data_IF_285740397393
#
_entry.id   IF_285740397393
#
_cell.length_a   1.000
_cell.length_b   1.000
_cell.length_c   1.000
_cell.angle_alpha   90.00
_cell.angle_beta   90.00
_cell.angle_gamma   90.00
#
_symmetry.space_group_name_H-M   'P 1'
#
loop_
_entity.id
_entity.type
_entity.pdbx_description
1 polymer ?
#
# COMPACT_ATOMS: atom_id res chain seq x y z
N UNK A 1 3.13 11.92 -12.31
CA UNK A 1 2.73 11.96 -10.95
C UNK A 1 3.63 12.02 -10.07
N UNK A 2 4.79 11.05 -9.78
CA UNK A 2 5.64 10.76 -8.93
C UNK A 2 6.59 11.91 -8.72
N UNK A 3 6.93 12.42 -9.74
CA UNK A 3 7.97 13.38 -9.59
C UNK A 3 7.40 14.86 -8.99
N UNK A 4 6.16 14.94 -9.43
CA UNK A 4 5.63 16.42 -9.09
C UNK A 4 5.00 16.02 -7.86
N UNK A 5 4.78 14.74 -7.03
CA UNK A 5 4.66 14.80 -5.76
C UNK A 5 5.92 14.73 -5.30
N UNK A 6 7.20 14.43 -5.30
CA UNK A 6 8.50 14.42 -4.78
C UNK A 6 9.57 15.36 -5.80
N UNK A 7 9.61 16.48 -6.16
CA UNK A 7 10.60 16.94 -6.37
C UNK A 7 11.73 17.11 -6.43
N UNK A 8 12.13 16.54 -5.11
CA UNK A 8 13.52 16.20 -4.61
C UNK A 8 14.09 14.92 -5.35
N UNK A 9 12.98 14.09 -6.21
CA UNK A 9 13.59 12.74 -7.22
C UNK A 9 14.07 13.35 -8.26
N UNK A 10 15.25 12.96 -8.47
CA UNK A 10 15.99 12.86 -9.53
C UNK A 10 15.48 12.47 -10.62
N UNK A 11 15.51 13.01 -11.86
CA UNK A 11 15.24 12.69 -13.15
C UNK A 11 15.61 10.88 -13.54
N UNK A 12 17.09 11.17 -12.79
CA UNK A 12 17.80 9.69 -13.19
C UNK A 12 17.53 8.29 -11.95
N UNK A 13 17.08 8.85 -10.84
CA UNK A 13 16.30 8.18 -9.84
C UNK A 13 14.95 7.88 -10.22
N UNK A 14 14.29 8.38 -11.06
CA UNK A 14 12.76 8.39 -11.61
C UNK A 14 12.86 7.05 -12.68
N UNK A 15 13.90 7.39 -13.79
CA UNK A 15 14.32 6.38 -14.79
C UNK A 15 14.67 5.35 -14.49
N UNK A 16 15.70 4.69 -13.64
CA UNK A 16 16.16 3.76 -12.65
C UNK A 16 14.99 3.09 -12.01
N UNK A 17 13.87 3.36 -11.22
CA UNK A 17 13.03 3.14 -10.50
C UNK A 17 11.81 2.39 -11.33
N UNK A 18 12.00 3.42 -12.84
CA UNK A 18 10.96 2.65 -13.70
C UNK A 18 11.31 1.22 -14.58
N UNK A 19 12.39 1.42 -14.72
CA UNK A 19 13.19 0.08 -15.07
C UNK A 19 13.08 -0.72 -13.97
N UNK A 20 13.33 -0.66 -13.03
CA UNK A 20 12.78 -2.09 -11.72
C UNK A 20 11.85 -1.98 -11.91
N UNK A 21 10.56 -1.74 -12.21
CA UNK A 21 9.69 -1.59 -11.90
C UNK A 21 8.93 -2.66 -12.88
N UNK A 22 9.59 -2.46 -14.12
CA UNK A 22 9.04 -2.96 -15.42
C UNK A 22 9.03 -4.33 -15.66
N UNK A 23 10.74 -5.23 -14.91
CA UNK A 23 11.20 -6.23 -14.78
C UNK A 23 10.41 -6.54 -13.76
N UNK A 24 9.92 -6.26 -12.43
CA UNK A 24 9.12 -6.58 -11.40
C UNK A 24 7.96 -7.01 -12.08
N UNK A 25 7.15 -6.25 -13.03
CA UNK A 25 5.87 -6.16 -13.43
C UNK A 25 5.87 -7.58 -13.86
N UNK A 26 7.02 -8.16 -15.33
CA UNK A 26 6.92 -9.18 -15.64
C UNK A 26 6.88 -10.20 -15.00
N UNK A 27 8.23 -9.89 -13.72
CA UNK A 27 8.24 -11.25 -12.89
C UNK A 27 6.84 -11.46 -11.88
N UNK A 28 5.86 -10.37 -12.21
CA UNK A 28 4.49 -10.89 -11.35
C UNK A 28 3.47 -11.09 -11.80
N UNK A 29 3.59 -11.37 -13.27
CA UNK A 29 2.82 -11.77 -14.23
C UNK A 29 2.98 -13.31 -14.61
N UNK A 30 4.65 -13.77 -14.75
CA UNK A 30 4.48 -15.00 -14.66
C UNK A 30 4.86 -16.03 -13.67
N UNK A 31 4.64 -14.83 -12.50
CA UNK A 31 4.02 -15.86 -10.88
C UNK A 31 2.56 -16.07 -11.23
N UNK A 32 1.32 -14.92 -11.42
CA UNK A 32 0.28 -15.17 -11.34
C UNK A 32 0.36 -16.29 -12.72
N UNK A 33 0.70 -16.48 -13.68
CA UNK A 33 0.73 -17.54 -14.66
C UNK A 33 0.49 -18.75 -14.55
N UNK A 34 2.13 -18.93 -13.42
CA UNK A 34 2.33 -20.13 -13.07
C UNK A 34 1.56 -20.49 -11.81
N UNK A 35 0.75 -20.01 -11.09
CA UNK A 35 -0.38 -20.10 -9.69
C UNK A 35 -1.76 -19.86 -10.45
N UNK A 36 -2.02 -19.95 -11.28
CA UNK A 36 -3.61 -19.61 -11.81
C UNK A 36 -4.52 -20.39 -11.16
N UNK A 37 -4.65 -21.52 -10.99
CA UNK A 37 -5.35 -22.47 -10.28
C UNK A 37 -5.11 -22.62 -8.79
N UNK A 38 -3.99 -21.86 -8.09
CA UNK A 38 -4.46 -21.40 -6.80
C UNK A 38 -4.45 -19.95 -6.20
N UNK A 39 -4.74 -19.27 -7.25
CA UNK A 39 -5.48 -17.48 -7.24
C UNK A 39 -6.63 -17.92 -6.23
N UNK A 40 -7.02 -17.38 -5.04
CA UNK A 40 -7.92 -17.47 -4.60
C UNK A 40 -9.25 -16.31 -4.85
N UNK A 41 -8.26 -15.46 -5.34
CA UNK A 41 -8.69 -13.84 -5.32
C UNK A 41 -9.28 -13.65 -6.93
N UNK A 42 -10.26 -12.93 -7.12
CA UNK A 42 -10.23 -12.55 -8.86
C UNK A 42 -9.36 -11.61 -9.17
N UNK A 43 -8.49 -11.17 -10.71
CA UNK A 43 -8.12 -10.68 -10.91
C UNK A 43 -8.47 -9.21 -11.02
N UNK A 44 -9.57 -8.92 -10.51
CA UNK A 44 -10.10 -7.63 -10.14
C UNK A 44 -9.88 -6.92 -8.79
N UNK A 45 -9.64 -7.57 -7.90
CA UNK A 45 -8.97 -7.52 -6.69
C UNK A 45 -7.31 -7.35 -6.57
N UNK A 46 -7.20 -7.59 -7.80
CA UNK A 46 -5.18 -7.14 -8.27
C UNK A 46 -5.38 -5.64 -8.26
N UNK A 47 -3.88 -5.33 -7.59
CA UNK A 47 -3.86 -3.24 -7.51
C UNK A 47 -3.35 -3.64 -9.35
N UNK A 48 -4.04 -2.13 -9.74
CA UNK A 48 -3.70 -1.60 -11.38
C UNK A 48 -2.45 -1.56 -11.32
N UNK A 49 -1.98 -1.07 -12.84
CA UNK A 49 -0.18 -1.07 -13.28
C UNK A 49 0.07 0.25 -12.88
N UNK A 50 -0.81 1.19 -12.96
CA UNK A 50 -0.32 2.78 -12.57
C UNK A 50 -0.43 3.12 -11.09
N UNK A 51 -1.27 2.38 -10.26
CA UNK A 51 -1.35 2.20 -9.13
C UNK A 51 -0.06 1.66 -8.36
N UNK A 52 0.01 0.35 -8.96
CA UNK A 52 1.34 -0.63 -8.50
C UNK A 52 2.62 0.29 -8.45
N UNK A 53 2.96 0.80 -9.73
CA UNK A 53 3.72 1.73 -9.73
C UNK A 53 4.19 2.75 -8.89
N UNK A 54 2.99 3.64 -8.54
CA UNK A 54 2.93 4.54 -7.61
C UNK A 54 3.48 4.46 -5.76
N UNK A 55 2.69 2.85 -5.36
CA UNK A 55 3.18 1.87 -4.52
C UNK A 55 5.12 1.99 -4.51
N UNK A 56 5.65 1.22 -5.28
CA UNK A 56 6.26 0.90 -5.57
C UNK A 56 7.59 2.17 -5.72
N UNK A 57 7.26 3.14 -6.16
CA UNK A 57 8.28 4.59 -6.72
C UNK A 57 8.15 5.02 -5.28
N UNK A 58 6.99 4.97 -4.25
CA UNK A 58 7.21 5.82 -3.36
C UNK A 58 7.75 5.36 -1.91
N UNK A 59 7.63 3.63 -1.87
CA UNK A 59 8.30 2.65 -1.39
C UNK A 59 10.07 3.00 -1.64
N UNK A 60 10.44 3.15 -2.60
CA UNK A 60 11.95 3.50 -3.40
C UNK A 60 12.51 5.04 -2.63
N UNK A 61 11.45 5.78 -3.04
CA UNK A 61 11.88 7.36 -2.61
C UNK A 61 12.45 7.42 -1.11
N UNK A 62 11.23 6.85 -0.62
CA UNK A 62 11.05 7.36 0.91
C UNK A 62 12.21 6.40 1.76
N UNK A 63 12.32 5.09 1.21
CA UNK A 63 12.87 4.08 1.67
C UNK A 63 12.16 3.84 3.50
N UNK A 64 10.97 3.72 3.65
CA UNK A 64 10.21 3.59 4.76
C UNK A 64 10.99 2.08 5.63
N UNK A 65 10.95 2.27 6.54
CA UNK A 65 11.07 1.65 7.63
C UNK A 65 10.42 0.80 8.22
N UNK A 66 8.98 0.74 8.29
CA UNK A 66 7.68 0.51 8.52
C UNK A 66 6.43 1.18 7.57
N UNK A 67 5.90 -0.36 6.82
CA UNK A 67 4.68 0.16 5.49
C UNK A 67 3.53 -0.86 6.23
N UNK A 68 2.54 -0.43 6.54
CA UNK A 68 1.48 -1.09 6.42
C UNK A 68 0.00 -0.97 5.72
N UNK A 69 0.10 -1.98 5.06
CA UNK A 69 -1.16 -1.99 4.03
C UNK A 69 -2.65 -3.14 4.87
N UNK A 70 -3.30 -2.60 4.36
CA UNK A 70 -4.87 -3.22 4.71
C UNK A 70 -5.68 -3.64 3.65
N UNK A 71 -5.60 -4.84 3.37
CA UNK A 71 -6.69 -5.77 2.39
C UNK A 71 -4.99 -6.89 1.92
N UNK A 72 -5.50 -7.45 1.32
CA UNK A 72 -3.75 -8.23 0.65
C UNK A 72 -4.49 -8.95 -0.36
N UNK A 73 -6.04 -9.69 -0.14
CA UNK A 73 -5.96 -10.75 -1.88
C UNK A 73 -4.77 -11.44 -1.78
N UNK A 74 -4.44 -11.76 -2.98
CA UNK A 74 -3.34 -12.61 -3.46
C UNK A 74 -2.23 -11.94 -3.23
N UNK A 75 -1.74 -10.34 -2.82
CA UNK A 75 -0.84 -10.14 -2.35
C UNK A 75 0.02 -8.88 -3.68
N UNK A 76 -0.19 -8.94 -4.28
CA UNK A 76 0.50 -8.02 -5.45
C UNK A 76 0.83 -6.74 -5.08
N UNK A 77 0.04 -5.90 -4.19
CA UNK A 77 0.28 -4.68 -3.90
C UNK A 77 1.75 -5.19 -2.10
N UNK A 78 1.32 -5.83 -1.16
CA UNK A 78 2.68 -7.05 -0.98
C UNK A 78 3.70 -7.08 -1.47
N UNK A 79 3.92 -7.63 -2.83
CA UNK A 79 4.85 -7.61 -3.94
C UNK A 79 5.80 -7.09 -4.21
N UNK A 80 5.27 -5.47 -4.81
CA UNK A 80 5.72 -4.57 -4.69
C UNK A 80 6.27 -3.61 -3.15
N UNK A 81 5.82 -4.04 -2.45
CA UNK A 81 6.54 -3.16 -1.50
C UNK A 81 7.71 -3.99 -0.99
N UNK A 82 7.99 -5.34 -0.73
CA UNK A 82 8.69 -6.26 -0.25
C UNK A 82 9.65 -5.94 -1.57
N UNK A 83 9.71 -5.91 -2.93
CA UNK A 83 10.79 -6.11 -3.81
C UNK A 83 11.42 -4.55 -3.56
N UNK A 84 10.16 -3.40 -3.76
CA UNK A 84 11.00 -1.78 -2.85
C UNK A 84 12.15 -1.91 -1.69
N UNK A 85 11.76 -2.56 -0.25
CA UNK A 85 12.35 -2.81 0.36
C UNK A 85 13.69 -3.52 0.75
N UNK A 86 13.53 -4.78 -0.15
CA UNK A 86 14.69 -5.59 -0.89
C UNK A 86 15.72 -4.86 -1.27
N UNK A 87 15.07 -3.79 -2.44
CA UNK A 87 16.57 -3.11 -3.13
C UNK A 87 16.57 -1.63 -2.34
N UNK A 88 15.92 -1.38 -1.52
CA UNK A 88 16.10 -0.49 -0.24
C UNK A 88 17.16 -1.07 0.74
N UNK A 89 17.54 -2.26 1.22
CA UNK A 89 18.15 -2.62 2.07
C UNK A 89 17.65 -2.73 3.48
N UNK A 90 16.47 -2.37 3.30
CA UNK A 90 15.56 -2.00 4.75
C UNK A 90 14.25 -2.09 4.78
N UNK A 91 13.95 -2.06 5.53
CA UNK A 91 12.25 -2.08 6.04
C UNK A 91 11.14 -3.15 6.31
N UNK A 92 10.29 -3.02 6.81
CA UNK A 92 9.61 -4.65 6.68
C UNK A 92 7.82 -4.30 6.56
N UNK A 93 7.30 -4.89 6.20
CA UNK A 93 5.81 -4.71 5.51
C UNK A 93 4.85 -5.69 6.56
N UNK A 94 4.03 -4.67 7.10
CA UNK A 94 3.23 -5.66 7.83
C UNK A 94 1.50 -5.41 6.99
N UNK A 95 1.03 -6.44 6.69
CA UNK A 95 -0.54 -6.46 6.50
C UNK A 95 -1.36 -7.15 6.95
N UNK A 96 -2.70 -6.35 7.06
CA UNK A 96 -3.88 -6.61 8.21
C UNK A 96 -4.78 -6.92 6.60
N UNK A 97 -5.07 -8.22 7.12
CA UNK A 97 -6.50 -8.90 6.85
C UNK A 97 -7.81 -9.48 7.11
N UNK A 98 -8.86 -9.61 6.90
CA UNK A 98 -9.79 -10.50 7.99
C UNK A 98 -9.48 -12.07 7.53
N UNK A 99 -8.63 -12.62 6.69
CA UNK A 99 -8.64 -13.58 6.23
C UNK A 99 -7.40 -14.53 6.41
N UNK A 100 -6.18 -15.43 6.68
CA UNK A 100 -5.08 -16.36 6.57
C UNK A 100 -4.96 -16.64 5.60
N UNK A 101 -5.59 -17.02 4.37
CA UNK A 101 -4.97 -17.69 3.35
C UNK A 101 -5.01 -16.35 2.41
N UNK A 102 -3.89 -15.05 2.66
CA UNK A 102 -3.96 -14.06 1.55
C UNK A 102 -2.40 -14.10 1.14
N UNK A 103 -2.32 -13.24 0.02
CA UNK A 103 -0.78 -13.31 0.26
C UNK A 103 0.21 -14.81 -0.79
N UNK A 104 -1.06 -15.30 -1.76
CA UNK A 104 -0.44 -16.63 -2.34
C UNK A 104 1.00 -16.21 -3.54
N UNK A 105 0.96 -15.15 -3.77
CA UNK A 105 1.90 -15.39 -4.44
C UNK A 105 3.60 -14.73 -4.00
N UNK A 106 3.40 -14.39 -2.73
CA UNK A 106 4.39 -14.22 -2.29
C UNK A 106 5.67 -15.41 -1.96
N UNK A 107 6.96 -15.58 -2.21
CA UNK A 107 7.67 -16.56 -1.82
C UNK A 107 7.72 -16.43 -0.27
N UNK A 108 8.27 -17.80 0.43
CA UNK A 108 8.92 -18.26 1.44
C UNK A 108 9.62 -16.67 1.51
N UNK A 109 10.92 -16.28 0.98
CA UNK A 109 12.05 -15.41 1.33
C UNK A 109 11.47 -14.30 1.45
N UNK A 110 10.48 -13.48 0.80
CA UNK A 110 9.73 -12.62 0.70
C UNK A 110 8.64 -12.70 2.00
N UNK A 111 8.42 -14.04 2.34
CA UNK A 111 7.96 -13.83 3.89
C UNK A 111 8.27 -13.52 5.00
N UNK A 112 9.98 -13.25 5.17
CA UNK A 112 10.62 -13.23 5.85
C UNK A 112 10.80 -11.74 6.58
N UNK A 113 10.52 -10.96 5.07
CA UNK A 113 10.67 -9.43 5.80
C UNK A 113 8.67 -9.10 5.64
N UNK A 114 7.52 -10.00 5.72
CA UNK A 114 6.40 -9.89 6.14
C UNK A 114 5.85 -10.53 6.96
N UNK A 115 4.92 -9.72 7.79
CA UNK A 115 3.73 -9.91 8.87
C UNK A 115 2.48 -9.76 8.41
N UNK A 116 1.67 -10.80 8.64
CA UNK A 116 0.14 -10.67 8.35
C UNK A 116 -0.36 -10.56 9.75
N UNK A 117 -1.29 -9.79 10.04
CA UNK A 117 -2.50 -9.74 11.37
C UNK A 117 -4.01 -9.72 10.68
N UNK A 118 -4.41 -11.12 11.13
CA UNK A 118 -5.68 -11.03 11.15
C UNK A 118 -6.67 -10.38 12.25
N UNK A 119 -7.34 -9.93 11.62
CA UNK A 119 -8.78 -9.07 12.41
C UNK A 119 -9.51 -9.75 13.40
N UNK A 120 -9.37 -9.98 14.54
CA UNK A 120 -10.26 -11.01 14.81
C UNK A 120 -11.52 -9.79 15.44
N UNK A 121 -13.03 -10.21 15.57
CA UNK A 121 -14.18 -9.52 15.93
C UNK A 121 -14.14 -8.75 17.53
N UNK A 122 -14.18 -7.58 17.80
CA UNK A 122 -14.84 -6.35 16.92
C UNK A 122 -13.15 -6.08 16.28
N UNK A 123 -13.14 -5.83 14.87
CA UNK A 123 -12.27 -5.56 14.31
C UNK A 123 -11.47 -4.58 13.91
N UNK A 124 -12.75 -3.06 14.54
CA UNK A 124 -11.90 -2.33 14.82
C UNK A 124 -11.20 -2.34 16.19
N UNK A 125 -11.42 -2.97 16.93
CA UNK A 125 -10.63 -3.03 18.45
C UNK A 125 -9.21 -3.79 18.19
N UNK A 126 -9.68 -5.05 16.92
CA UNK A 126 -8.15 -5.41 16.94
C UNK A 126 -7.37 -4.61 15.86
N UNK A 127 -7.58 -3.92 15.09
CA UNK A 127 -7.05 -2.96 14.34
C UNK A 127 -6.52 -1.94 15.13
N UNK A 128 -6.80 -1.02 16.56
CA UNK A 128 -6.36 -0.27 16.91
C UNK A 128 -5.01 -1.11 17.83
N UNK A 129 -4.88 -2.53 18.31
CA UNK A 129 -4.19 -3.11 18.66
C UNK A 129 -2.67 -3.37 17.89
N UNK A 130 -3.20 -3.79 16.58
CA UNK A 130 -2.28 -3.46 15.52
C UNK A 130 -1.38 -2.71 14.90
N UNK A 131 -1.92 -1.14 15.18
CA UNK A 131 -1.25 0.17 14.97
C UNK A 131 -0.52 0.65 16.20
N UNK A 132 -0.78 -0.03 17.23
CA UNK A 132 -0.49 0.40 18.68
C UNK A 132 0.68 -0.16 18.66
N UNK A 133 1.46 -1.60 18.04
CA UNK A 133 1.99 -2.38 18.37
C UNK A 133 3.15 -2.31 17.28
N UNK A 134 3.00 -1.45 15.98
CA UNK A 134 4.13 -1.31 15.19
C UNK A 134 4.38 0.11 14.49
N UNK A 135 3.74 1.09 15.65
CA UNK A 135 4.01 2.41 15.41
C UNK A 135 5.21 2.62 15.70
N UNK A 136 6.39 3.37 15.37
CA UNK A 136 5.53 4.88 13.95
C UNK A 136 5.39 4.01 12.92
N UNK A 137 4.98 4.79 11.70
CA UNK A 137 4.11 3.77 10.53
C UNK A 137 4.86 5.05 9.48
N UNK A 138 5.46 4.29 8.38
CA UNK A 138 6.16 5.20 7.47
C UNK A 138 5.43 5.71 6.09
N UNK A 139 4.83 4.70 6.20
CA UNK A 139 3.40 4.67 4.58
C UNK A 139 2.30 3.16 5.40
N UNK A 140 1.37 4.04 5.39
CA UNK A 140 -0.03 3.73 5.52
C UNK A 140 -0.66 3.18 4.03
N UNK A 141 -1.20 1.76 3.65
CA UNK A 141 -2.12 2.10 2.85
C UNK A 141 -3.58 1.84 2.66
N UNK A 142 -4.65 2.21 2.49
CA UNK A 142 -6.08 1.70 2.39
C UNK A 142 -5.87 0.59 1.36
N UNK A 143 -6.80 -0.32 0.85
CA UNK A 143 -7.10 -1.36 0.26
C UNK A 143 -8.03 -2.19 0.66
N UNK A 144 -8.52 -2.51 1.65
CA UNK A 144 -9.55 -2.94 2.63
C UNK A 144 -11.08 -3.37 2.29
N UNK A 145 -11.84 -2.69 3.15
CA UNK A 145 -13.57 -2.87 2.75
C UNK A 145 -13.50 -0.94 2.51
N UNK A 146 -14.27 -0.42 1.28
CA UNK A 146 -14.10 0.51 0.68
C UNK A 146 -15.40 1.59 0.94
N UNK A 147 -16.21 0.90 2.51
CA UNK A 147 -17.57 2.03 2.93
C UNK A 147 -16.98 2.94 3.72
N UNK A 148 -17.48 4.22 3.57
CA UNK A 148 -17.11 5.35 3.60
C UNK A 148 -16.82 4.82 5.73
N UNK A 149 -17.36 4.41 6.29
CA UNK A 149 -17.00 4.44 7.56
C UNK A 149 -16.00 3.85 8.12
N UNK A 150 -15.28 2.82 7.17
CA UNK A 150 -14.50 2.26 7.63
C UNK A 150 -13.39 2.42 7.08
N UNK A 151 -13.16 3.05 5.61
CA UNK A 151 -11.99 4.38 5.22
C UNK A 151 -12.05 5.15 6.37
N UNK A 152 -12.53 5.64 6.88
CA UNK A 152 -12.78 6.74 7.67
C UNK A 152 -11.96 6.57 9.42
N UNK A 153 -12.55 5.24 9.86
CA UNK A 153 -11.90 4.73 10.94
C UNK A 153 -10.21 4.39 10.87
N UNK A 154 -9.91 3.72 9.47
CA UNK A 154 -8.77 3.14 8.98
C UNK A 154 -7.94 4.66 9.21
N UNK A 155 -8.09 5.91 8.06
CA UNK A 155 -7.09 6.68 7.93
C UNK A 155 -6.80 7.55 9.10
N UNK A 156 -8.13 7.74 10.13
CA UNK A 156 -7.68 8.42 11.61
C UNK A 156 -7.16 7.61 12.11
N UNK A 157 -7.27 6.34 12.12
CA UNK A 157 -6.67 5.44 13.32
C UNK A 157 -5.18 5.11 12.67
N UNK A 158 -4.72 5.50 11.71
CA UNK A 158 -3.13 5.03 10.78
C UNK A 158 -2.89 6.42 10.98
N UNK A 159 -3.45 7.55 10.92
CA UNK A 159 -3.00 8.81 11.39
C UNK A 159 -2.07 9.49 12.52
N UNK A 160 -2.92 8.58 12.98
CA UNK A 160 -2.39 9.01 15.07
C UNK A 160 -0.87 8.10 14.87
N UNK A 161 -0.79 7.19 14.37
CA UNK A 161 0.16 6.06 14.61
C UNK A 161 1.14 6.19 13.33
N UNK A 162 1.50 7.17 12.31
CA UNK A 162 2.04 7.66 11.21
C UNK A 162 3.28 8.54 11.52
N UNK A 163 4.47 7.92 11.49
CA UNK A 163 5.64 9.10 11.56
C UNK A 163 5.13 9.79 10.75
N UNK A 164 6.10 11.51 11.04
CA UNK A 164 5.83 12.90 11.10
C UNK A 164 5.95 13.06 9.33
N UNK A 165 6.83 12.08 8.92
CA UNK A 165 7.19 11.93 7.21
C UNK A 165 6.10 11.29 6.84
N UNK A 166 5.04 10.49 7.77
CA UNK A 166 4.75 9.15 6.98
C UNK A 166 3.68 10.17 5.34
N UNK A 167 3.47 8.89 4.56
CA UNK A 167 2.58 8.49 3.36
C UNK A 167 1.15 8.20 3.86
N UNK A 168 0.13 8.48 3.37
CA UNK A 168 -1.02 8.29 3.34
C UNK A 168 -1.50 7.57 1.66
N UNK A 169 -1.25 6.16 1.38
CA UNK A 169 -1.97 5.97 -0.07
C UNK A 169 -3.02 5.70 0.16
N UNK A 170 -4.54 4.90 -0.55
CA UNK A 170 -5.41 4.98 -0.47
C UNK A 170 -5.87 3.98 -1.82
N UNK A 171 -6.63 3.28 -2.04
CA UNK A 171 -7.21 2.24 -3.34
C UNK A 171 -8.62 3.08 -3.35
N UNK A 172 -9.18 3.16 -4.51
CA UNK A 172 -10.49 3.16 -5.00
C UNK A 172 -11.38 4.24 -3.67
N UNK A 173 -10.52 5.47 -4.27
CA UNK A 173 -11.08 6.85 -3.69
C UNK A 173 -11.98 7.20 -3.53
N UNK A 174 -12.72 6.83 -5.26
CA UNK A 174 -13.60 7.22 -5.97
C UNK A 174 -14.77 6.63 -5.64
N UNK A 175 -14.82 5.27 -4.95
CA UNK A 175 -16.01 4.98 -4.54
C UNK A 175 -16.93 5.55 -3.57
N UNK A 176 -16.20 6.63 -2.71
CA UNK A 176 -17.07 7.34 -1.98
C UNK A 176 -15.95 8.66 -1.58
N UNK A 177 -17.17 10.02 -0.89
CA UNK A 177 -15.79 10.65 -0.32
C UNK A 177 -15.10 10.91 1.09
N UNK A 178 -14.76 9.46 1.55
CA UNK A 178 -14.11 9.38 2.88
C UNK A 178 -12.80 9.95 2.85
N UNK A 179 -12.18 9.63 1.43
CA UNK A 179 -10.70 10.08 1.25
C UNK A 179 -10.51 11.76 0.95
N UNK A 180 -11.45 12.55 0.47
CA UNK A 180 -11.78 14.07 -0.10
C UNK A 180 -12.26 14.48 1.45
N UNK A 181 -13.44 14.05 2.00
CA UNK A 181 -13.15 14.39 3.48
C UNK A 181 -12.55 14.95 4.66
N UNK A 182 -11.51 13.36 4.94
CA UNK A 182 -10.23 13.14 5.27
C UNK A 182 -9.45 14.28 5.27
N UNK A 183 -9.19 14.31 3.74
CA UNK A 183 -7.89 15.54 3.46
C UNK A 183 -8.45 16.67 3.71
N UNK A 184 -9.98 17.67 3.56
CA UNK A 184 -10.62 18.58 4.05
C UNK A 184 -10.25 18.39 5.71
N UNK A 185 -10.85 17.81 6.49
CA UNK A 185 -10.89 17.47 7.78
C UNK A 185 -9.11 18.29 8.47
N UNK A 186 -8.21 18.05 7.71
CA UNK A 186 -6.72 18.07 7.91
C UNK A 186 -6.66 19.59 7.20
N UNK A 187 -6.92 19.76 6.51
CA UNK A 187 -6.51 20.88 5.95
C UNK A 187 -5.71 20.85 4.87
N UNK A 188 -5.71 19.50 3.90
CA UNK A 188 -4.44 18.99 3.19
C UNK A 188 -5.72 18.83 1.75
N UNK A 189 -4.66 19.17 0.87
CA UNK A 189 -5.24 18.64 -1.07
C UNK A 189 -4.56 17.21 -0.71
N UNK A 190 -5.53 16.17 -1.34
CA UNK A 190 -5.30 14.82 -1.82
C UNK A 190 -4.46 14.90 -3.20
N UNK A 191 -3.77 13.90 -3.34
CA UNK A 191 -3.11 13.83 -4.65
C UNK A 191 -3.58 12.73 -5.04
N UNK A 192 -4.01 12.32 -6.89
CA UNK A 192 -5.10 11.95 -7.17
C UNK A 192 -4.26 10.98 -8.22
N UNK A 193 -4.58 9.95 -8.48
CA UNK A 193 -3.97 9.24 -9.59
C UNK A 193 -5.28 8.19 -10.45
N UNK A 194 -5.24 8.77 -11.35
CA UNK A 194 -6.60 8.63 -12.08
C UNK A 194 -5.58 6.65 -12.96
N UNK A 195 -6.05 6.12 -13.00
CA UNK A 195 -5.64 4.30 -13.24
C UNK A 195 -6.73 3.88 -14.13
N UNK A 196 -7.03 2.71 -14.86
CA UNK A 196 -7.15 1.98 -15.94
C UNK A 196 -9.12 2.34 -15.45
N UNK A 197 -9.47 1.54 -14.53
CA UNK A 197 -10.88 1.60 -13.45
C UNK A 197 -11.06 1.83 -12.18
N UNK A 198 -9.72 3.31 -11.63
CA UNK A 198 -9.90 3.00 -10.24
C UNK A 198 -9.38 4.59 -10.31
N UNK A 199 -9.27 5.21 -8.89
CA UNK A 199 -9.02 6.26 -8.70
C UNK A 199 -7.69 5.98 -7.20
N UNK A 200 -6.97 6.42 -6.85
CA UNK A 200 -5.80 6.21 -6.19
C UNK A 200 -5.33 7.66 -5.69
N UNK A 201 -5.64 7.42 -3.97
CA UNK A 201 -4.94 8.73 -3.63
C UNK A 201 -3.67 8.84 -2.85
N UNK A 202 -3.27 9.56 -2.74
CA UNK A 202 -1.86 9.77 -1.83
C UNK A 202 -1.98 11.09 -1.02
N UNK A 203 -2.15 11.35 0.29
CA UNK A 203 -1.56 11.89 1.17
C UNK A 203 0.15 12.16 1.99
N UNK A 204 0.84 13.35 1.34
CA UNK A 204 1.45 13.74 1.92
C UNK A 204 2.26 14.12 3.10
N UNK A 205 3.00 14.21 4.20
CA UNK A 205 3.48 14.80 5.12
C UNK A 205 2.86 15.67 4.76
N UNK A 206 2.85 16.84 6.20
CA UNK A 206 3.22 18.10 6.15
C UNK A 206 4.48 18.47 6.13
N UNK A 207 5.00 19.39 5.21
CA UNK A 207 5.53 19.91 5.45
C UNK A 207 6.21 21.34 6.14
#
# INVERSE_FOLDING_TARGET
MVKSAFPAMSAAELAGIEEEYTDLQAELERRCDAMSDRLEYPDWYAIEKETAFLYYAVCRHTKPATVLETGVANGHSSFFFLQAMKKNGKGSLHSVDIADNVGKILTDDERHDWTLHVLEAPQRRSFRKVMDSISPIDIFVHDSDHTYGWQMFEYKTARQAMSQKGVLLSDDVDHNLSFVDFCTELDRKPILLLDTRKVSGMLLPKV
#
